data_IF_929699861113
#
_entry.id   IF_929699861113
#
_cell.length_a   1.000
_cell.length_b   1.000
_cell.length_c   1.000
_cell.angle_alpha   90.00
_cell.angle_beta   90.00
_cell.angle_gamma   90.00
#
_symmetry.space_group_name_H-M   'P 1'
#
loop_
_entity.id
_entity.type
_entity.pdbx_description
1 polymer ?
#
# COMPACT_ATOMS: atom_id res chain seq x y z
N UNK A 1 7.61 13.68 37.97
CA UNK A 1 6.13 13.74 37.92
C UNK A 1 5.75 13.07 36.86
N UNK A 2 5.62 11.58 36.69
CA UNK A 2 5.59 11.08 35.32
C UNK A 2 4.11 11.33 34.79
N UNK A 3 3.67 11.91 33.48
CA UNK A 3 2.54 12.07 33.24
C UNK A 3 2.19 10.54 32.32
N UNK A 4 1.29 9.55 33.65
CA UNK A 4 0.93 8.80 32.67
C UNK A 4 -0.34 8.86 31.48
N UNK A 5 0.21 8.47 30.36
CA UNK A 5 -1.04 8.61 29.02
C UNK A 5 -1.72 6.99 29.42
N UNK A 6 -2.71 7.44 29.61
CA UNK A 6 -3.86 6.75 29.67
C UNK A 6 -4.09 6.22 28.01
N UNK A 7 -3.20 4.85 28.09
CA UNK A 7 -3.37 4.66 26.14
C UNK A 7 -4.76 3.86 26.71
N UNK A 8 -6.00 4.13 25.69
CA UNK A 8 -7.31 4.64 25.35
C UNK A 8 -6.91 2.70 24.87
N UNK A 9 -7.79 1.50 25.44
CA UNK A 9 -6.92 0.34 24.14
C UNK A 9 -7.42 0.37 23.19
N UNK A 10 -6.78 0.31 22.08
CA UNK A 10 -6.89 0.52 20.46
C UNK A 10 -8.53 -0.37 20.11
N UNK A 11 -9.07 0.71 19.80
CA UNK A 11 -10.59 -0.24 19.05
C UNK A 11 -10.21 -1.28 18.07
N UNK A 12 -10.59 -2.62 18.56
CA UNK A 12 -10.04 -3.98 17.78
C UNK A 12 -9.60 -3.47 16.17
N UNK A 13 -8.69 -3.96 15.79
CA UNK A 13 -8.25 -4.21 14.41
C UNK A 13 -8.95 -4.88 13.87
N UNK A 14 -9.71 -4.43 12.54
CA UNK A 14 -10.57 -5.05 11.51
C UNK A 14 -9.55 -4.91 10.35
N UNK A 15 -10.18 -6.00 9.30
CA UNK A 15 -9.46 -6.03 7.81
C UNK A 15 -11.47 -6.76 7.05
N UNK A 16 -11.73 -6.12 7.05
CA UNK A 16 -13.19 -6.22 5.77
C UNK A 16 -14.39 -7.12 7.05
N UNK A 17 -13.97 -6.13 7.92
CA UNK A 17 -14.96 -6.75 9.06
C UNK A 17 -14.49 -8.04 9.74
N UNK A 18 -13.69 -8.78 9.34
CA UNK A 18 -12.61 -9.72 10.53
C UNK A 18 -11.91 -9.10 11.33
N UNK A 19 -12.12 -9.57 12.66
CA UNK A 19 -11.44 -9.09 14.03
C UNK A 19 -9.84 -9.87 13.80
N UNK A 20 -9.15 -9.06 13.81
CA UNK A 20 -7.68 -9.53 14.35
C UNK A 20 -7.31 -9.40 15.60
N UNK A 21 -6.91 -11.04 16.05
CA UNK A 21 -6.37 -11.51 17.50
C UNK A 21 -5.13 -10.10 17.43
N UNK A 22 -5.41 -9.55 18.56
CA UNK A 22 -4.10 -8.73 19.25
C UNK A 22 -2.69 -9.12 19.91
N UNK A 23 -2.83 -10.85 19.95
CA UNK A 23 -1.83 -11.50 20.76
C UNK A 23 -0.29 -11.51 20.12
N UNK A 24 0.19 -11.36 20.63
CA UNK A 24 1.86 -11.78 20.11
C UNK A 24 2.11 -12.48 19.04
N UNK A 25 1.33 -13.48 18.81
CA UNK A 25 1.61 -14.37 18.33
C UNK A 25 1.00 -14.30 17.17
N UNK A 26 0.09 -13.32 16.77
CA UNK A 26 -0.84 -13.15 15.53
C UNK A 26 -0.91 -11.56 15.02
N UNK A 27 -0.04 -10.61 16.25
CA UNK A 27 -0.12 -9.01 15.66
C UNK A 27 1.31 -8.77 15.84
N UNK A 28 2.44 -8.38 15.15
CA UNK A 28 3.17 -8.10 15.23
C UNK A 28 3.63 -6.18 14.64
N UNK A 29 4.78 -5.86 14.97
CA UNK A 29 5.58 -4.46 14.68
C UNK A 29 6.03 -4.85 13.25
N UNK A 30 5.12 -3.66 12.35
CA UNK A 30 6.68 -3.46 11.15
C UNK A 30 7.95 -2.98 11.34
N UNK A 31 8.93 -3.67 11.25
CA UNK A 31 10.06 -2.65 11.65
C UNK A 31 10.53 -2.20 10.62
N UNK A 32 11.32 -0.57 10.62
CA UNK A 32 11.85 -0.01 9.46
C UNK A 32 13.35 -0.68 9.32
N UNK A 33 14.10 -0.37 8.10
CA UNK A 33 15.21 -0.32 7.75
C UNK A 33 16.33 0.20 8.98
N UNK A 34 16.92 -0.14 9.98
CA UNK A 34 17.97 0.66 10.23
C UNK A 34 19.25 1.55 9.91
N UNK A 35 18.99 2.83 10.35
CA UNK A 35 19.51 3.80 9.67
C UNK A 35 21.14 3.37 8.94
N UNK A 36 22.02 2.57 9.81
CA UNK A 36 23.00 2.00 9.25
C UNK A 36 23.13 0.46 8.23
N UNK A 37 21.53 0.33 8.03
CA UNK A 37 21.90 -0.19 6.47
C UNK A 37 21.60 0.32 5.12
N UNK A 38 20.77 1.86 5.46
CA UNK A 38 19.74 2.40 4.14
C UNK A 38 20.97 2.67 3.58
N UNK A 39 22.35 2.80 3.73
CA UNK A 39 23.15 2.89 2.44
C UNK A 39 23.90 1.55 2.30
N UNK A 40 23.98 0.33 2.98
CA UNK A 40 24.23 -0.36 2.03
C UNK A 40 23.55 -1.29 1.43
N UNK A 41 23.60 -1.42 0.05
CA UNK A 41 23.41 -2.28 -0.49
C UNK A 41 23.34 -3.99 -0.27
N UNK A 42 23.93 -4.33 0.14
CA UNK A 42 24.39 -5.34 1.02
C UNK A 42 23.19 -5.80 1.23
N UNK A 43 23.44 -5.15 2.47
CA UNK A 43 22.40 -5.31 3.77
C UNK A 43 21.43 -5.13 3.39
N UNK A 44 20.71 -4.21 2.72
CA UNK A 44 18.90 -3.88 2.37
C UNK A 44 18.64 -5.00 1.37
N UNK A 45 19.89 -5.68 0.74
CA UNK A 45 19.16 -6.87 -0.15
C UNK A 45 19.08 -8.53 0.37
N UNK A 46 19.61 -8.44 1.48
CA UNK A 46 20.03 -9.34 2.36
C UNK A 46 18.77 -8.97 3.33
N UNK A 47 17.94 -7.80 3.80
CA UNK A 47 16.70 -7.67 4.82
C UNK A 47 16.17 -8.22 3.82
N UNK A 48 15.67 -7.48 2.43
CA UNK A 48 14.86 -7.90 1.67
C UNK A 48 14.58 -9.33 1.46
N UNK A 49 15.48 -10.16 0.94
CA UNK A 49 15.21 -11.46 1.06
C UNK A 49 14.89 -12.08 2.50
N UNK A 50 15.06 -11.60 3.57
CA UNK A 50 14.81 -12.14 4.59
C UNK A 50 13.41 -11.89 5.17
N UNK A 51 12.86 -10.78 4.76
CA UNK A 51 11.57 -10.19 5.23
C UNK A 51 10.67 -10.20 4.26
N UNK A 52 10.59 -9.95 3.27
CA UNK A 52 10.31 -9.86 1.89
C UNK A 52 9.80 -8.54 1.68
N UNK A 53 10.14 -7.28 2.46
CA UNK A 53 9.87 -6.02 2.75
C UNK A 53 10.85 -5.21 3.08
N UNK A 54 11.20 -3.84 2.72
CA UNK A 54 11.84 -2.77 3.13
C UNK A 54 10.59 -1.63 3.69
N UNK A 55 11.03 -1.11 4.68
CA UNK A 55 10.04 0.02 5.31
C UNK A 55 11.33 1.32 5.59
N UNK A 56 11.20 2.12 5.13
CA UNK A 56 11.76 3.19 4.74
C UNK A 56 11.40 4.58 5.26
N UNK A 57 11.21 4.79 6.40
CA UNK A 57 10.56 5.95 6.98
C UNK A 57 11.72 7.52 6.67
N UNK A 58 10.88 8.16 6.51
CA UNK A 58 11.43 9.48 5.57
C UNK A 58 11.90 9.59 4.47
N UNK A 59 11.66 8.51 3.42
CA UNK A 59 11.94 8.51 2.26
C UNK A 59 11.90 9.87 1.41
N UNK A 60 10.34 10.06 1.22
CA UNK A 60 10.07 11.82 0.57
C UNK A 60 10.08 12.79 1.56
N UNK A 61 10.61 13.79 0.98
CA UNK A 61 10.35 15.26 1.82
C UNK A 61 8.18 15.38 2.17
N UNK A 62 7.74 15.40 3.36
CA UNK A 62 7.29 15.25 3.87
C UNK A 62 6.19 16.46 3.06
N UNK A 63 6.89 17.61 2.79
CA UNK A 63 6.02 18.60 1.98
C UNK A 63 5.55 18.42 0.35
N UNK A 64 6.28 17.00 0.01
CA UNK A 64 5.94 16.63 -1.27
C UNK A 64 4.42 16.25 -1.03
N UNK A 65 4.73 14.86 -0.23
CA UNK A 65 3.65 14.04 -0.32
C UNK A 65 2.16 15.08 0.52
N UNK A 66 2.26 15.69 1.32
CA UNK A 66 1.02 16.41 1.43
C UNK A 66 0.55 17.83 0.36
N UNK A 67 1.56 18.05 -0.50
CA UNK A 67 0.96 18.78 -1.45
C UNK A 67 0.52 17.82 -2.57
N UNK A 68 1.26 16.73 -2.89
CA UNK A 68 0.36 15.99 -3.60
C UNK A 68 -0.99 15.26 -2.99
N UNK A 69 -1.06 15.00 -1.95
CA UNK A 69 -2.22 14.89 -1.23
C UNK A 69 -3.42 16.05 -1.24
N UNK A 70 -3.03 17.58 -1.20
CA UNK A 70 -3.87 18.32 -1.50
C UNK A 70 -4.35 18.77 -2.57
N UNK A 71 -3.79 18.36 -3.69
CA UNK A 71 -4.03 18.12 -5.00
C UNK A 71 -4.96 17.50 -5.78
N UNK A 72 -4.63 16.21 -4.79
CA UNK A 72 -5.94 14.85 -4.80
C UNK A 72 -7.20 15.22 -4.74
N UNK A 73 -7.25 15.98 -3.32
CA UNK A 73 -8.82 15.59 -2.39
C UNK A 73 -9.22 17.27 -3.28
N UNK A 74 -8.58 18.40 -3.52
CA UNK A 74 -8.86 19.60 -4.47
C UNK A 74 -9.44 19.10 -5.84
N UNK A 75 -8.87 18.48 -6.40
CA UNK A 75 -9.14 17.94 -7.42
C UNK A 75 -10.73 17.18 -7.51
N UNK A 76 -10.78 16.66 -6.45
CA UNK A 76 -12.43 15.74 -6.11
C UNK A 76 -13.13 16.64 -5.53
N UNK A 77 -12.82 17.97 -5.46
CA UNK A 77 -13.84 18.60 -4.36
C UNK A 77 -15.12 18.55 -5.01
N UNK A 78 -15.54 18.74 -5.82
CA UNK A 78 -16.61 18.79 -6.61
C UNK A 78 -17.26 17.49 -6.99
N UNK A 79 -16.83 16.49 -6.30
CA UNK A 79 -17.42 14.66 -6.23
C UNK A 79 -17.97 14.93 -4.57
N UNK A 80 -17.55 15.84 -4.15
CA UNK A 80 -18.55 16.18 -2.75
C UNK A 80 -17.81 14.59 -1.75
N UNK A 81 -16.87 14.36 -2.11
CA UNK A 81 -15.66 13.53 -1.18
C UNK A 81 -15.31 13.66 -0.08
N UNK A 82 -14.87 15.38 0.54
CA UNK A 82 -14.38 15.98 1.21
C UNK A 82 -15.87 17.20 2.32
N UNK A 83 -15.27 17.08 3.28
CA UNK A 83 -16.40 17.95 4.10
C UNK A 83 -15.86 19.24 3.38
N UNK A 84 -17.39 20.20 2.97
CA UNK A 84 -17.23 21.30 2.31
C UNK A 84 -16.57 22.30 3.68
N UNK A 85 -15.60 22.95 3.13
CA UNK A 85 -14.75 24.07 4.01
C UNK A 85 -13.97 23.55 4.90
N UNK A 86 -13.67 22.42 4.70
CA UNK A 86 -12.00 21.95 4.90
C UNK A 86 -11.07 21.62 4.50
N UNK A 87 -9.86 21.56 4.69
CA UNK A 87 -8.70 22.23 3.98
C UNK A 87 -8.69 20.71 3.02
N UNK A 88 -8.39 20.80 1.87
CA UNK A 88 -7.95 19.60 0.91
C UNK A 88 -7.02 18.45 1.47
N UNK A 89 -6.02 18.97 1.79
CA UNK A 89 -5.04 18.41 2.71
C UNK A 89 -5.29 17.39 4.24
N UNK A 90 -6.55 17.83 4.68
CA UNK A 90 -6.89 17.20 5.50
C UNK A 90 -8.11 15.79 5.32
N UNK A 91 -8.24 16.12 4.27
CA UNK A 91 -9.11 14.53 3.62
C UNK A 91 -10.20 14.02 4.69
N UNK A 92 -10.74 14.77 4.81
CA UNK A 92 -11.86 15.09 6.46
C UNK A 92 -13.07 14.49 4.81
N UNK A 93 -13.49 13.07 5.60
CA UNK A 93 -14.78 12.39 4.91
C UNK A 93 -15.68 13.54 4.81
N UNK A 94 -16.32 14.02 4.08
CA UNK A 94 -17.93 14.27 4.01
C UNK A 94 -19.46 12.87 3.94
N UNK A 95 -20.59 13.81 3.94
CA UNK A 95 -21.49 12.17 3.93
C UNK A 95 -21.37 10.96 2.39
N UNK A 96 -21.76 10.06 2.90
CA UNK A 96 -21.55 9.15 1.98
C UNK A 96 -22.87 9.05 1.18
N UNK A 97 -23.74 10.05 1.66
CA UNK A 97 -24.86 10.18 0.59
C UNK A 97 -24.64 11.68 -0.60
N UNK A 98 -23.89 12.33 -0.05
CA UNK A 98 -23.87 13.34 -0.80
C UNK A 98 -22.91 13.22 -2.38
N UNK A 99 -21.98 12.07 -1.91
CA UNK A 99 -21.28 11.72 -2.57
C UNK A 99 -21.84 11.23 -4.32
N UNK A 100 -21.11 12.33 -5.39
CA UNK A 100 -21.23 12.10 -6.44
C UNK A 100 -20.11 11.08 -7.17
N UNK A 101 -20.62 9.90 -7.30
CA UNK A 101 -19.73 8.26 -7.54
C UNK A 101 -19.57 8.63 -8.80
N UNK A 102 -19.94 9.27 -9.79
CA UNK A 102 -19.90 8.95 -11.28
C UNK A 102 -19.08 9.64 -11.90
N UNK A 103 -19.16 11.02 -11.01
CA UNK A 103 -18.67 12.34 -11.24
C UNK A 103 -16.87 11.76 -10.56
N UNK A 104 -16.68 11.19 -9.46
CA UNK A 104 -15.48 10.66 -8.53
C UNK A 104 -14.70 9.97 -9.42
N UNK A 105 -15.41 8.61 -10.12
CA UNK A 105 -15.25 7.76 -10.81
C UNK A 105 -14.37 8.48 -12.34
N UNK A 106 -15.10 9.42 -13.18
CA UNK A 106 -14.71 9.75 -14.17
C UNK A 106 -13.02 11.01 -13.87
N UNK A 107 -13.30 11.69 -13.14
CA UNK A 107 -12.37 12.48 -12.58
C UNK A 107 -11.07 11.79 -12.40
N UNK A 108 -11.08 10.80 -11.42
CA UNK A 108 -10.04 9.73 -10.97
C UNK A 108 -9.60 9.05 -12.33
N UNK A 109 -10.27 8.35 -13.15
CA UNK A 109 -9.51 7.58 -14.16
C UNK A 109 -9.16 8.34 -15.35
N UNK A 110 -9.80 9.69 -15.53
CA UNK A 110 -9.40 10.47 -16.96
C UNK A 110 -8.71 11.70 -16.24
N UNK A 111 -8.49 12.13 -14.90
CA UNK A 111 -8.09 13.36 -14.87
C UNK A 111 -6.56 12.94 -13.60
N UNK A 112 -6.32 12.21 -12.87
CA UNK A 112 -5.60 12.12 -11.84
C UNK A 112 -4.67 11.15 -12.36
N UNK A 113 -5.69 9.62 -12.22
CA UNK A 113 -4.42 8.64 -12.67
C UNK A 113 -3.61 8.90 -14.02
N UNK A 114 -3.99 9.39 -15.35
CA UNK A 114 -2.97 9.83 -16.44
C UNK A 114 -2.31 10.73 -16.08
N UNK A 115 -3.14 11.60 -15.45
CA UNK A 115 -2.38 13.16 -14.87
C UNK A 115 -0.81 13.26 -14.35
N UNK A 116 0.03 14.36 -14.99
CA UNK A 116 1.35 15.05 -14.99
C UNK A 116 1.54 14.91 -13.26
N UNK A 117 0.72 15.34 -12.77
CA UNK A 117 1.18 15.10 -10.82
C UNK A 117 1.63 13.84 -10.83
N UNK A 118 1.08 12.77 -10.70
CA UNK A 118 0.35 11.67 -10.21
C UNK A 118 1.96 10.85 -11.23
N UNK A 119 2.04 10.93 -12.21
CA UNK A 119 3.26 10.75 -13.03
C UNK A 119 4.57 11.27 -12.20
N UNK A 120 4.69 12.78 -12.24
CA UNK A 120 5.65 13.50 -11.34
C UNK A 120 6.04 12.64 -10.04
N UNK A 121 5.21 12.31 -9.07
CA UNK A 121 5.18 11.72 -7.67
C UNK A 121 5.81 10.55 -7.71
N UNK A 122 5.12 9.63 -8.75
CA UNK A 122 5.43 8.47 -9.07
C UNK A 122 6.80 7.79 -9.62
N UNK A 123 7.00 9.11 -10.42
CA UNK A 123 8.70 9.02 -11.08
C UNK A 123 9.59 10.06 -10.41
N UNK A 124 9.31 10.02 -8.66
CA UNK A 124 10.46 10.79 -8.09
C UNK A 124 11.33 10.42 -8.10
N UNK A 125 12.71 11.68 -8.60
CA UNK A 125 13.81 11.23 -9.29
C UNK A 125 14.60 10.35 -7.83
N UNK A 126 14.20 10.60 -6.36
CA UNK A 126 14.71 9.83 -5.47
C UNK A 126 14.14 8.52 -5.30
N UNK A 127 12.99 8.04 -5.82
CA UNK A 127 12.80 6.95 -6.36
C UNK A 127 13.27 6.23 -7.14
N UNK A 128 13.62 6.92 -7.87
CA UNK A 128 13.92 6.37 -9.55
C UNK A 128 15.60 5.73 -9.10
N UNK A 129 16.22 6.83 -8.47
CA UNK A 129 17.88 6.45 -8.17
C UNK A 129 17.92 5.46 -7.33
N UNK A 130 16.59 5.23 -6.71
CA UNK A 130 16.59 4.34 -5.43
C UNK A 130 16.60 2.69 -6.29
N UNK A 131 15.81 2.60 -7.05
CA UNK A 131 16.03 1.41 -7.94
C UNK A 131 16.49 1.22 -8.67
N UNK A 132 17.51 1.91 -9.47
CA UNK A 132 18.64 2.09 -10.10
C UNK A 132 19.70 1.32 -9.42
N UNK A 133 19.63 1.47 -8.71
CA UNK A 133 21.10 1.17 -7.35
C UNK A 133 20.24 0.21 -6.57
N UNK A 134 19.31 -0.51 -6.43
CA UNK A 134 18.72 -1.42 -5.64
C UNK A 134 18.45 -2.59 -6.52
N UNK A 135 18.11 -2.35 -7.34
CA UNK A 135 17.88 -3.50 -8.26
C UNK A 135 19.47 -3.48 -9.26
N UNK A 136 19.97 -3.22 -9.32
CA UNK A 136 21.33 -2.81 -10.28
C UNK A 136 21.54 -2.64 -11.56
N UNK A 137 20.77 -1.63 -11.75
CA UNK A 137 20.63 -1.67 -13.45
C UNK A 137 20.67 0.22 -13.54
N UNK A 138 20.96 0.20 -14.85
CA UNK A 138 21.28 1.25 -15.29
C UNK A 138 19.52 2.14 -16.07
N UNK A 139 18.83 1.14 -15.57
CA UNK A 139 17.65 1.60 -16.33
C UNK A 139 16.32 0.99 -15.96
N UNK A 140 15.25 1.68 -14.79
CA UNK A 140 14.10 1.27 -14.13
C UNK A 140 13.04 1.46 -15.06
N UNK A 141 12.25 0.15 -15.46
CA UNK A 141 10.67 0.55 -15.87
C UNK A 141 9.60 0.85 -14.74
N UNK A 142 9.34 1.36 -14.56
CA UNK A 142 7.80 1.50 -13.60
C UNK A 142 6.65 1.38 -14.70
N UNK A 143 5.61 0.19 -14.39
CA UNK A 143 4.23 -0.01 -14.92
C UNK A 143 3.50 1.22 -14.94
N UNK A 144 2.73 1.14 -16.11
CA UNK A 144 2.21 2.28 -16.42
C UNK A 144 0.50 2.22 -15.96
N UNK A 145 0.19 0.96 -14.71
CA UNK A 145 -0.78 1.12 -14.56
C UNK A 145 -0.19 1.03 -12.57
N UNK A 146 -0.60 2.08 -12.34
CA UNK A 146 -0.44 2.23 -10.72
C UNK A 146 -1.35 2.57 -10.11
N UNK A 147 -1.61 1.92 -8.94
CA UNK A 147 -2.85 2.25 -8.26
C UNK A 147 -3.02 3.02 -6.75
N UNK A 148 -3.65 4.26 -7.34
CA UNK A 148 -4.01 4.78 -6.24
C UNK A 148 -5.67 4.59 -5.49
N UNK A 149 -5.82 4.84 -4.15
CA UNK A 149 -6.70 4.18 -3.10
C UNK A 149 -6.88 5.36 -2.21
N UNK A 150 -8.17 5.74 -1.98
CA UNK A 150 -8.64 6.57 -1.26
C UNK A 150 -9.69 5.57 -0.32
N UNK A 151 -9.45 5.12 0.96
CA UNK A 151 -10.36 4.49 2.28
C UNK A 151 -10.96 5.53 2.83
N UNK A 152 -12.73 5.51 2.90
CA UNK A 152 -13.49 5.96 3.73
C UNK A 152 -12.97 5.58 4.66
N UNK A 153 -13.22 6.46 6.19
CA UNK A 153 -13.68 5.82 7.28
C UNK A 153 -15.08 5.48 7.77
N UNK A 154 -15.25 4.46 8.87
CA UNK A 154 -16.59 4.07 9.45
C UNK A 154 -17.04 2.77 8.44
N UNK A 155 -16.71 2.82 7.10
CA UNK A 155 -17.04 1.52 6.27
C UNK A 155 -16.42 0.29 7.00
N UNK A 156 -17.49 -0.91 6.81
CA UNK A 156 -16.85 -2.34 7.49
C UNK A 156 -17.61 -3.16 6.46
N UNK A 157 -16.71 -4.85 6.17
CA UNK A 157 -17.40 -5.42 5.52
C UNK A 157 -16.62 -6.21 4.38
N UNK A 158 -16.95 -6.78 3.73
CA UNK A 158 -15.85 -7.11 2.25
C UNK A 158 -15.87 -6.44 1.25
N UNK A 159 -15.01 -6.23 1.36
CA UNK A 159 -14.27 -5.10 0.08
C UNK A 159 -14.25 -3.47 0.63
N UNK A 160 -14.21 -3.24 1.90
CA UNK A 160 -13.74 -2.27 2.79
C UNK A 160 -12.50 -1.88 2.77
N UNK A 161 -11.95 -2.89 2.75
CA UNK A 161 -10.18 -3.55 2.72
C UNK A 161 -9.57 -3.72 1.66
N UNK A 162 -8.13 -3.97 1.14
CA UNK A 162 -7.68 -5.05 0.22
C UNK A 162 -7.31 -6.22 1.30
N UNK A 163 -8.01 -7.42 0.19
CA UNK A 163 -8.17 -8.63 1.06
C UNK A 163 -6.54 -8.73 0.73
N UNK A 164 -6.68 -9.74 1.41
CA UNK A 164 -4.70 -10.57 1.54
C UNK A 164 -4.33 -11.40 0.12
N UNK A 165 -3.41 -10.77 -0.67
CA UNK A 165 -2.94 -10.67 -1.74
C UNK A 165 -1.67 -11.21 -1.96
N UNK A 166 -0.60 -11.48 -2.50
CA UNK A 166 0.51 -11.33 -3.43
C UNK A 166 0.86 -10.52 -4.57
N UNK A 167 1.47 -9.86 -4.82
CA UNK A 167 1.14 -8.96 -6.11
C UNK A 167 1.59 -10.11 -7.63
N UNK A 168 2.25 -11.29 -7.37
CA UNK A 168 2.51 -11.69 -8.61
C UNK A 168 0.74 -12.64 -8.84
N UNK A 169 0.23 -12.65 -8.07
CA UNK A 169 -1.40 -13.19 -8.51
C UNK A 169 -1.43 -12.57 -9.97
N UNK A 170 -1.18 -10.92 -9.50
CA UNK A 170 -1.78 -10.27 -11.10
C UNK A 170 -0.94 -9.81 -11.88
N UNK A 171 0.26 -10.32 -11.71
CA UNK A 171 1.74 -9.60 -12.68
C UNK A 171 3.04 -11.14 -13.01
N UNK A 172 1.94 -12.00 -13.38
CA UNK A 172 2.48 -13.42 -13.97
C UNK A 172 2.88 -13.66 -15.22
N UNK A 173 2.87 -12.52 -16.11
CA UNK A 173 3.20 -12.76 -17.78
C UNK A 173 4.49 -11.74 -17.93
N UNK A 174 4.92 -11.28 -17.14
CA UNK A 174 6.66 -10.59 -17.16
C UNK A 174 7.43 -11.55 -16.12
N UNK A 175 8.18 -10.87 -15.96
CA UNK A 175 9.31 -11.04 -14.88
C UNK A 175 8.76 -11.64 -13.21
N UNK A 176 9.02 -12.16 -12.20
CA UNK A 176 8.96 -12.20 -11.14
C UNK A 176 9.91 -11.28 -10.48
N UNK A 177 11.01 -10.40 -10.97
CA UNK A 177 11.65 -9.47 -10.34
C UNK A 177 11.13 -8.47 -9.97
N UNK A 178 9.85 -8.33 -10.36
CA UNK A 178 9.54 -6.86 -9.98
C UNK A 178 9.29 -6.38 -8.53
N UNK A 179 9.56 -5.64 -8.39
CA UNK A 179 9.33 -4.77 -6.87
C UNK A 179 7.99 -3.98 -6.76
N UNK A 180 7.14 -3.77 -5.64
CA UNK A 180 6.11 -2.79 -5.30
C UNK A 180 6.91 -2.06 -4.45
N UNK A 181 6.14 -0.64 -4.15
CA UNK A 181 6.15 -0.13 -3.19
C UNK A 181 4.77 0.52 -3.27
N UNK A 182 4.74 0.71 -1.77
CA UNK A 182 3.53 1.48 -1.27
C UNK A 182 3.62 2.70 -0.71
N UNK A 183 3.23 3.73 -0.74
CA UNK A 183 3.88 4.99 -0.58
C UNK A 183 2.24 5.31 0.35
N UNK A 184 2.26 5.87 1.60
CA UNK A 184 1.13 6.47 2.03
C UNK A 184 1.24 7.93 1.64
N UNK A 185 -0.05 8.52 1.55
CA UNK A 185 -0.23 10.43 0.82
C UNK A 185 -0.46 10.90 1.72
N UNK A 186 -0.46 10.84 2.77
CA UNK A 186 -0.10 11.29 4.15
C UNK A 186 -0.01 10.56 5.43
N UNK A 187 -0.49 11.02 6.25
CA UNK A 187 -0.46 10.15 7.87
C UNK A 187 -1.45 9.39 8.01
N UNK A 188 -0.65 8.25 8.25
CA UNK A 188 -1.82 6.50 8.05
C UNK A 188 -1.49 6.22 9.53
N UNK A 189 -2.31 6.86 10.60
CA UNK A 189 -1.93 6.04 11.89
C UNK A 189 -3.03 4.26 11.85
N UNK A 190 -2.75 3.45 12.70
CA UNK A 190 -3.10 2.41 12.21
C UNK A 190 -4.48 2.34 12.15
N UNK A 191 -5.53 3.44 13.09
CA UNK A 191 -7.08 3.68 13.27
C UNK A 191 -7.27 4.05 11.37
N UNK A 192 -6.28 4.31 10.77
CA UNK A 192 -7.03 4.75 9.36
C UNK A 192 -6.78 3.34 8.60
N UNK A 193 -6.28 2.14 8.45
CA UNK A 193 -6.41 1.47 8.13
C UNK A 193 -4.82 0.64 7.40
N UNK A 194 -4.05 1.03 7.84
CA UNK A 194 -2.84 1.13 6.60
C UNK A 194 -2.51 0.06 6.10
N UNK A 195 -1.18 -0.73 5.14
CA UNK A 195 -0.85 -1.57 4.84
C UNK A 195 -0.24 -2.72 6.12
N UNK A 196 -1.12 -4.02 6.21
CA UNK A 196 0.01 -4.61 6.91
C UNK A 196 0.52 -6.49 6.24
N UNK A 197 1.39 -7.11 6.32
CA UNK A 197 2.03 -8.01 5.91
C UNK A 197 2.08 -9.08 6.36
N UNK A 198 1.78 -10.41 6.58
CA UNK A 198 1.81 -11.81 6.77
C UNK A 198 3.49 -11.75 6.54
N UNK A 199 4.11 -12.32 7.94
CA UNK A 199 5.35 -11.98 8.54
C UNK A 199 5.90 -13.73 7.84
N UNK A 200 6.79 -13.42 6.89
CA UNK A 200 7.73 -14.73 5.90
C UNK A 200 7.08 -15.58 5.31
N UNK A 201 5.65 -15.02 4.99
CA UNK A 201 4.78 -15.30 4.42
C UNK A 201 5.50 -15.88 2.46
N UNK A 202 6.51 -14.66 2.36
CA UNK A 202 7.15 -14.81 1.10
C UNK A 202 8.03 -16.12 0.50
N UNK A 203 8.31 -16.67 1.78
CA UNK A 203 9.08 -17.37 1.93
C UNK A 203 8.46 -19.07 1.34
N UNK A 204 7.31 -19.29 1.79
CA UNK A 204 6.31 -20.58 1.51
C UNK A 204 5.70 -19.98 0.14
N UNK A 205 5.27 -18.87 -0.56
CA UNK A 205 4.65 -18.88 -1.49
C UNK A 205 5.87 -18.92 -3.08
N UNK A 206 7.45 -18.60 -2.39
CA UNK A 206 8.49 -18.82 -3.07
C UNK A 206 8.72 -20.38 -3.39
N UNK A 207 8.42 -21.19 -2.34
CA UNK A 207 8.92 -22.29 -2.15
C UNK A 207 7.48 -23.82 -3.14
N UNK A 208 6.36 -22.91 -2.73
CA UNK A 208 5.24 -23.36 -3.42
C UNK A 208 5.15 -22.73 -4.97
N UNK A 209 5.65 -22.08 -5.67
CA UNK A 209 6.10 -21.68 -6.92
C UNK A 209 7.11 -22.54 -7.39
N UNK A 210 8.13 -22.75 -6.80
CA UNK A 210 9.30 -22.99 -7.10
C UNK A 210 8.80 -25.16 -7.31
N UNK A 211 7.87 -25.47 -6.57
CA UNK A 211 7.19 -26.80 -6.47
C UNK A 211 6.09 -26.64 -7.60
N UNK A 212 5.55 -25.96 -8.36
CA UNK A 212 4.40 -26.00 -8.87
C UNK A 212 3.76 -25.95 -8.36
N UNK A 213 3.26 -25.48 -7.16
CA UNK A 213 1.78 -25.45 -6.24
C UNK A 213 0.85 -24.59 -6.42
N UNK A 214 1.88 -23.61 -6.83
CA UNK A 214 0.90 -22.12 -6.87
C UNK A 214 -0.20 -22.13 -7.89
N UNK A 215 -1.71 -22.60 -7.41
CA UNK A 215 -3.23 -22.00 -8.26
C UNK A 215 -2.41 -20.29 -8.30
N UNK A 216 -3.37 -20.69 -10.15
CA UNK A 216 -2.85 -18.89 -10.42
C UNK A 216 -4.42 -18.72 -10.54
N UNK A 217 -5.51 -18.26 -9.32
CA UNK A 217 -6.40 -17.53 -9.82
C UNK A 217 -5.65 -15.94 -9.33
N UNK A 218 -6.11 -15.09 -10.60
CA UNK A 218 -5.94 -13.40 -10.72
C UNK A 218 -7.16 -12.86 -9.93
N UNK A 219 -6.89 -13.23 -8.53
CA UNK A 219 -7.70 -12.81 -7.34
C UNK A 219 -7.07 -12.81 -6.25
N UNK A 220 -7.53 -11.69 -5.32
CA UNK A 220 -7.51 -12.23 -3.54
C UNK A 220 -7.68 -13.76 -3.05
N UNK A 221 -6.90 -13.94 -2.31
CA UNK A 221 -6.42 -15.03 -1.76
C UNK A 221 -7.89 -15.24 -0.49
N UNK A 222 -8.03 -14.21 0.40
CA UNK A 222 -9.29 -14.13 1.49
C UNK A 222 -9.39 -12.81 1.56
N UNK A 223 -10.49 -12.54 2.51
CA UNK A 223 -10.74 -11.38 3.33
C UNK A 223 -10.23 -11.71 4.79
N UNK A 224 -10.54 -12.99 4.89
CA UNK A 224 -10.42 -13.64 6.75
C UNK A 224 -8.75 -13.59 7.08
N UNK A 225 -8.23 -12.78 7.84
CA UNK A 225 -6.63 -12.29 7.57
C UNK A 225 -6.75 -13.21 9.05
N UNK A 226 -7.49 -13.13 9.74
CA UNK A 226 -7.39 -14.02 11.12
C UNK A 226 -6.68 -15.64 10.79
N UNK A 227 -7.88 -15.81 9.69
CA UNK A 227 -7.92 -18.01 9.43
C UNK A 227 -6.78 -17.81 8.37
N UNK A 228 -6.16 -16.93 7.73
CA UNK A 228 -4.67 -16.72 7.09
C UNK A 228 -4.00 -17.26 8.25
N UNK A 229 -3.70 -16.28 9.18
CA UNK A 229 -2.43 -16.10 9.95
C UNK A 229 -2.14 -17.57 11.05
N UNK A 230 -3.31 -17.82 10.89
CA UNK A 230 -3.35 -19.19 11.75
C UNK A 230 -3.02 -20.57 10.10
N UNK A 231 -3.55 -20.54 9.03
CA UNK A 231 -2.81 -21.26 8.33
C UNK A 231 -1.78 -21.03 7.93
N UNK A 232 -1.09 -20.03 8.16
CA UNK A 232 0.80 -20.17 7.97
C UNK A 232 1.03 -19.82 9.22
N UNK A 233 0.68 -20.24 10.83
CA UNK A 233 1.58 -19.94 11.85
C UNK A 233 1.86 -18.91 12.06
N UNK A 234 1.65 -17.79 11.68
CA UNK A 234 2.30 -16.27 11.23
C UNK A 234 1.55 -15.31 11.68
N UNK A 235 1.93 -14.05 11.80
CA UNK A 235 1.62 -12.95 12.36
C UNK A 235 1.02 -11.74 11.57
N UNK A 236 0.68 -10.71 11.47
CA UNK A 236 0.57 -9.84 10.49
C UNK A 236 1.10 -8.57 11.30
N UNK A 237 2.40 -8.02 10.44
CA UNK A 237 3.11 -6.94 10.65
C UNK A 237 2.16 -5.85 10.46
N UNK A 238 2.35 -4.60 11.64
CA UNK A 238 1.38 -3.47 11.40
C UNK A 238 2.48 -2.47 12.04
N UNK A 239 1.98 -0.93 11.65
CA UNK A 239 2.42 0.02 12.21
C UNK A 239 1.57 1.40 11.57
N UNK A 240 1.86 2.63 12.39
CA UNK A 240 1.77 3.94 11.97
C UNK A 240 2.65 4.58 10.99
N UNK A 241 2.26 4.72 9.76
CA UNK A 241 3.20 5.92 8.87
C UNK A 241 2.54 7.09 9.07
N UNK A 242 3.76 7.87 8.49
CA UNK A 242 4.06 8.97 8.58
C UNK A 242 3.94 9.74 6.67
N UNK A 243 3.74 10.67 6.46
CA UNK A 243 3.81 11.37 5.38
C UNK A 243 5.30 11.74 5.04
N UNK A 244 5.95 11.09 4.18
CA UNK A 244 6.93 10.88 3.52
C UNK A 244 7.69 9.29 3.49
N UNK A 245 7.11 8.26 4.37
CA UNK A 245 7.18 7.10 4.32
C UNK A 245 7.22 6.10 2.90
N UNK A 246 8.14 5.11 2.91
CA UNK A 246 8.33 4.44 1.48
C UNK A 246 8.02 2.78 2.20
N UNK A 247 7.25 1.89 1.52
CA UNK A 247 7.52 0.55 1.76
C UNK A 247 7.95 -0.20 0.59
N UNK A 248 8.79 -0.76 0.11
CA UNK A 248 9.19 -1.43 -0.59
C UNK A 248 9.14 -3.28 -0.47
N UNK A 249 8.59 -3.81 -1.93
CA UNK A 249 8.30 -5.08 -0.95
C UNK A 249 8.34 -5.83 -2.35
N UNK A 250 8.58 -7.45 -1.90
CA UNK A 250 8.58 -8.72 -2.62
C UNK A 250 7.06 -8.92 -3.51
N UNK A 251 6.97 -9.34 -4.78
CA UNK A 251 5.51 -9.58 -5.58
C UNK A 251 5.04 -11.49 -4.61
N UNK A 252 6.01 -11.36 -3.72
CA UNK A 252 5.91 -12.91 -3.16
C UNK A 252 5.55 -12.89 -1.37
N UNK A 253 5.53 -11.53 -1.06
CA UNK A 253 5.02 -11.25 0.14
C UNK A 253 3.16 -11.42 0.69
N UNK A 254 2.60 -11.96 1.18
CA UNK A 254 1.21 -11.73 1.36
C UNK A 254 0.88 -10.62 2.28
N UNK A 255 0.37 -9.38 1.45
CA UNK A 255 -0.17 -8.48 2.23
C UNK A 255 -1.60 -8.06 2.30
N UNK A 256 -2.23 -6.79 2.98
CA UNK A 256 -3.62 -6.54 3.07
C UNK A 256 -3.84 -4.98 3.42
N UNK A 257 -4.93 -4.74 3.68
CA UNK A 257 -4.93 -3.46 4.60
C UNK A 257 -6.08 -3.42 5.35
N UNK A 258 -6.13 -2.97 6.67
CA UNK A 258 -7.06 -2.65 7.71
C UNK A 258 -8.17 -1.79 7.39
N UNK A 259 -9.31 -2.28 8.12
CA UNK A 259 -10.27 -1.32 7.78
C UNK A 259 -10.14 0.19 8.43
N UNK A 260 -10.82 1.19 7.90
CA UNK A 260 -10.32 2.45 7.53
C UNK A 260 -11.45 2.77 9.29
N UNK A 261 -10.80 2.98 10.40
CA UNK A 261 -11.74 3.34 11.73
C UNK A 261 -11.69 4.48 12.38
N UNK A 262 -10.79 5.61 11.46
CA UNK A 262 -10.05 7.05 12.21
C UNK A 262 -11.40 7.80 13.06
N UNK A 263 -11.19 7.78 14.10
CA UNK A 263 -12.50 8.71 15.12
C UNK A 263 -12.97 10.19 14.26
N UNK A 264 -11.09 10.74 13.61
CA UNK A 264 -11.25 11.90 12.81
C UNK A 264 -11.99 12.28 11.51
N UNK A 265 -12.28 10.73 11.00
CA UNK A 265 -13.19 10.52 9.78
C UNK A 265 -12.52 11.39 8.91
N UNK A 266 -10.89 11.11 8.39
CA UNK A 266 -10.26 11.25 7.83
C UNK A 266 -9.77 9.89 6.39
N UNK A 267 -9.40 10.22 5.48
CA UNK A 267 -9.43 9.14 4.70
C UNK A 267 -7.77 9.15 4.19
N UNK A 268 -8.12 7.89 4.13
CA UNK A 268 -6.54 6.95 4.61
C UNK A 268 -6.37 7.50 2.50
N UNK A 269 -5.53 7.99 2.08
CA UNK A 269 -4.63 7.96 0.67
C UNK A 269 -3.39 7.40 0.24
N UNK A 270 -3.39 6.28 -0.39
CA UNK A 270 -2.33 5.80 -1.00
C UNK A 270 -2.07 5.68 -2.05
N UNK A 271 -0.54 5.30 -2.95
CA UNK A 271 -0.87 4.43 -3.84
C UNK A 271 0.28 3.16 -3.92
N UNK A 272 0.00 2.40 -4.86
CA UNK A 272 0.68 1.33 -4.88
C UNK A 272 1.14 1.41 -6.51
N UNK A 273 2.51 1.49 -6.25
CA UNK A 273 3.02 1.46 -8.42
C UNK A 273 4.57 0.20 -8.21
N UNK A 274 4.81 -0.20 -9.13
CA UNK A 274 5.92 -0.91 -9.45
C UNK A 274 6.78 -0.79 -10.24
N UNK A 275 8.30 -1.51 -9.63
CA UNK A 275 9.53 -1.04 -10.94
C UNK A 275 10.19 -2.90 -10.97
N UNK A 276 10.81 -2.17 -12.04
CA UNK A 276 11.50 -3.25 -12.48
C UNK A 276 12.61 -3.13 -13.15
N UNK A 277 13.98 -4.14 -13.35
CA UNK A 277 14.70 -3.96 -14.76
C UNK A 277 13.99 -3.34 -15.55
N UNK A 278 14.40 -2.37 -16.71
CA UNK A 278 13.83 -2.21 -17.79
C UNK A 278 14.12 -3.57 -18.94
N UNK A 279 15.50 -4.23 -18.76
CA UNK A 279 15.83 -5.48 -19.74
C UNK A 279 14.74 -6.53 -19.32
N UNK A 280 14.05 -6.77 -18.51
CA UNK A 280 13.08 -7.73 -18.10
C UNK A 280 11.76 -7.36 -19.05
N UNK A 281 11.69 -8.93 -19.02
CA UNK A 281 10.38 -9.10 -19.73
C UNK A 281 8.87 -8.20 -19.09
N UNK A 282 7.96 -7.54 -19.41
CA UNK A 282 7.28 -6.90 -19.32
C UNK A 282 5.52 -8.07 -19.38
N UNK A 283 4.59 -7.53 -18.44
CA UNK A 283 3.79 -7.76 -18.32
C UNK A 283 2.93 -6.78 -19.25
N UNK A 284 2.45 -7.12 -20.54
CA UNK A 284 1.53 -6.39 -21.47
C UNK A 284 0.65 -5.82 -20.85
N UNK A 285 -0.58 -6.57 -19.78
CA UNK A 285 -1.16 -5.94 -19.19
C UNK A 285 -1.36 -4.85 -18.32
N UNK A 286 -0.05 -5.11 -17.47
CA UNK A 286 -0.05 -3.68 -16.86
C UNK A 286 0.45 -2.35 -17.73
N UNK A 287 1.20 -2.62 -18.99
CA UNK A 287 1.57 -1.17 -19.89
C UNK A 287 0.22 -0.28 -20.21
N UNK A 288 -1.12 -0.13 -19.73
CA UNK A 288 -2.22 0.57 -19.78
C UNK A 288 -2.30 1.34 -18.73
N UNK A 289 -2.27 2.47 -18.35
CA UNK A 289 -3.06 3.37 -16.88
C UNK A 289 -4.38 2.03 -16.62
N UNK A 290 -4.54 2.16 -15.08
CA UNK A 290 -5.64 1.67 -14.68
C UNK A 290 -6.61 2.77 -14.66
N UNK A 291 -7.72 1.82 -14.97
CA UNK A 291 -9.05 2.29 -15.60
C UNK A 291 -10.26 1.90 -14.75
N UNK A 292 -11.36 2.21 -15.27
CA UNK A 292 -12.69 1.55 -14.74
C UNK A 292 -12.72 0.91 -15.59
N UNK A 293 -13.39 -0.65 -14.96
CA UNK A 293 -13.85 -2.20 -15.25
C UNK A 293 -12.57 -2.57 -16.00
N UNK A 294 -11.51 -2.13 -15.48
CA UNK A 294 -9.97 -2.93 -15.28
C UNK A 294 -10.00 -4.65 -14.86
N UNK A 295 -10.50 -5.36 -15.55
CA UNK A 295 -10.31 -6.81 -14.80
C UNK A 295 -9.11 -7.04 -13.64
N UNK A 296 -7.96 -6.90 -14.00
CA UNK A 296 -7.11 -7.01 -13.37
C UNK A 296 -7.00 -6.75 -11.32
#
# INVERSE_FOLDING_TARGET
MSIGHHRVPPAALTSNGYRLDSGDRRLGRLEPVPEAERHDLAALRARFARTGYLYLPDFFERAKIQAFRAYYFATLAECRLIRPGSHPVEGLAASVEDLDRGRLRSVLFKQIIPGSQYEALCRDPALVAFYEWFLGTDAVHLHRRKIIRHVGPGESGIGTATQAHYDLVYLREGTDRVVSSWIPLGDCPIAQGPLVYLEGSHHRVLADEAAGRLRRPAASMTADLPALAEEYDSRWLVTDFTAGDLMVHSPHIIHASLDNQDPGRRFRLSTDIRYQDASDPLDARWQNHWHDQDGL
#
